data_IF_127271844898
#
_entry.id   IF_127271844898
#
_cell.length_a   1.000
_cell.length_b   1.000
_cell.length_c   1.000
_cell.angle_alpha   90.00
_cell.angle_beta   90.00
_cell.angle_gamma   90.00
#
_symmetry.space_group_name_H-M   'P 1'
#
loop_
_entity.id
_entity.type
_entity.pdbx_description
1 polymer ?
#
# COMPACT_ATOMS: atom_id res chain seq x y z
N UNK A 1 -11.83 -68.55 -65.44
CA UNK A 1 -11.24 -67.93 -66.22
C UNK A 1 -10.78 -66.41 -66.23
N UNK A 2 -10.12 -65.94 -65.90
CA UNK A 2 -9.53 -64.22 -66.18
C UNK A 2 -9.48 -63.99 -64.63
N UNK A 3 -8.75 -62.89 -63.98
CA UNK A 3 -7.16 -62.30 -64.92
C UNK A 3 -6.50 -62.16 -63.47
N UNK A 4 -5.26 -62.20 -63.39
CA UNK A 4 -4.16 -61.59 -62.31
C UNK A 4 -4.24 -60.11 -62.80
N UNK A 5 -4.38 -59.35 -61.86
CA UNK A 5 -3.51 -57.89 -61.50
C UNK A 5 -2.48 -57.78 -60.27
N UNK A 6 -1.16 -58.02 -60.32
CA UNK A 6 -0.53 -57.67 -59.97
C UNK A 6 -0.77 -55.90 -60.03
N UNK A 7 -0.46 -55.06 -58.50
CA UNK A 7 -0.25 -53.38 -58.78
C UNK A 7 0.41 -53.43 -57.39
N UNK A 8 1.58 -52.52 -58.09
CA UNK A 8 2.75 -52.22 -57.22
C UNK A 8 2.39 -51.44 -56.21
N UNK A 9 3.40 -51.23 -54.85
CA UNK A 9 3.62 -50.49 -53.64
C UNK A 9 3.36 -48.88 -54.38
N UNK A 10 3.64 -48.25 -53.45
CA UNK A 10 4.21 -47.29 -52.96
C UNK A 10 4.63 -47.15 -51.22
N UNK A 11 5.81 -47.43 -50.86
CA UNK A 11 6.23 -47.06 -49.81
C UNK A 11 6.00 -45.77 -49.03
N UNK A 12 5.63 -45.57 -48.03
CA UNK A 12 5.77 -43.67 -47.71
C UNK A 12 6.32 -43.82 -46.46
N UNK A 13 7.59 -43.16 -46.65
CA UNK A 13 8.54 -43.53 -45.44
C UNK A 13 7.67 -41.99 -45.08
N UNK A 14 7.28 -42.30 -43.94
CA UNK A 14 6.90 -41.06 -42.78
C UNK A 14 8.00 -40.34 -41.91
N UNK A 15 8.31 -39.31 -42.78
CA UNK A 15 9.02 -38.54 -42.06
C UNK A 15 8.95 -38.33 -40.76
N UNK A 16 9.25 -38.46 -39.58
CA UNK A 16 9.58 -37.90 -37.99
C UNK A 16 9.73 -36.95 -37.78
N UNK A 17 9.39 -35.97 -38.33
CA UNK A 17 9.49 -34.58 -37.87
C UNK A 17 9.65 -34.05 -36.44
N UNK A 18 10.83 -34.22 -35.77
CA UNK A 18 11.15 -33.87 -34.17
C UNK A 18 11.14 -32.31 -34.51
N UNK A 19 9.78 -31.94 -34.25
CA UNK A 19 9.61 -30.67 -33.63
C UNK A 19 10.72 -30.05 -32.53
N UNK A 20 11.41 -29.39 -32.87
CA UNK A 20 11.83 -28.60 -31.73
C UNK A 20 11.19 -27.71 -31.26
N UNK A 21 10.61 -28.19 -30.04
CA UNK A 21 9.70 -26.85 -29.73
C UNK A 21 10.79 -25.76 -28.67
N UNK A 22 11.46 -24.85 -30.05
CA UNK A 22 12.09 -23.18 -29.69
C UNK A 22 10.70 -22.47 -28.75
N UNK A 23 11.18 -22.90 -27.45
CA UNK A 23 10.48 -21.91 -26.59
C UNK A 23 11.08 -20.63 -27.04
N UNK A 24 10.93 -19.55 -28.28
CA UNK A 24 11.29 -18.41 -28.59
C UNK A 24 10.51 -17.92 -27.51
N UNK A 25 10.91 -17.66 -26.26
CA UNK A 25 10.87 -16.56 -25.43
C UNK A 25 10.97 -15.05 -26.39
N UNK A 26 9.96 -14.96 -26.99
CA UNK A 26 9.85 -13.20 -27.82
C UNK A 26 10.27 -12.47 -26.04
N UNK A 27 11.61 -12.27 -26.49
CA UNK A 27 11.38 -10.72 -25.36
C UNK A 27 10.74 -9.39 -26.18
N UNK A 28 9.69 -9.29 -25.65
CA UNK A 28 8.76 -8.33 -26.07
C UNK A 28 9.57 -6.95 -25.48
N UNK A 29 10.07 -6.46 -26.50
CA UNK A 29 11.03 -5.09 -26.10
C UNK A 29 9.91 -4.21 -25.13
N UNK A 30 10.29 -4.14 -23.91
CA UNK A 30 8.79 -3.26 -23.28
C UNK A 30 9.09 -1.88 -23.88
N UNK A 31 7.46 -1.66 -24.37
CA UNK A 31 7.11 -0.57 -25.17
C UNK A 31 7.91 0.74 -24.55
N UNK A 32 8.42 1.91 -25.65
CA UNK A 32 9.46 2.34 -25.28
C UNK A 32 8.27 3.90 -24.49
N UNK A 33 7.17 3.47 -23.91
CA UNK A 33 6.52 4.36 -23.91
C UNK A 33 6.02 3.63 -21.72
N UNK A 34 7.24 3.08 -21.31
CA UNK A 34 6.86 1.96 -19.82
C UNK A 34 6.72 3.94 -18.99
N UNK A 35 5.30 3.86 -18.72
CA UNK A 35 4.97 4.87 -17.52
C UNK A 35 5.78 5.90 -17.48
N UNK A 36 5.56 6.90 -18.63
CA UNK A 36 5.44 8.49 -17.31
C UNK A 36 3.49 8.80 -16.72
N UNK A 37 3.37 7.50 -16.06
CA UNK A 37 1.91 7.79 -15.21
C UNK A 37 2.62 9.02 -13.71
N UNK A 38 3.27 9.93 -14.00
CA UNK A 38 3.45 10.92 -13.10
C UNK A 38 2.52 11.65 -12.99
N UNK A 39 1.56 11.65 -12.08
CA UNK A 39 0.89 12.59 -12.15
C UNK A 39 1.35 13.63 -11.69
N UNK A 40 1.32 14.87 -12.55
CA UNK A 40 2.18 16.40 -12.33
C UNK A 40 1.68 16.98 -10.92
N UNK A 41 2.50 17.23 -9.54
CA UNK A 41 1.77 18.14 -8.94
C UNK A 41 0.52 19.52 -9.76
N UNK A 42 0.06 19.01 -8.52
CA UNK A 42 -1.51 20.37 -9.25
C UNK A 42 -1.31 20.98 -8.05
N UNK A 43 -2.07 22.56 -7.96
CA UNK A 43 -1.83 23.34 -7.09
C UNK A 43 -3.30 23.09 -6.10
N UNK A 44 -4.31 22.16 -6.54
CA UNK A 44 -5.03 21.83 -6.26
C UNK A 44 -5.98 20.46 -6.34
N UNK A 45 -6.11 19.21 -5.58
CA UNK A 45 -6.74 18.11 -5.92
C UNK A 45 -8.30 18.51 -5.76
N UNK A 46 -9.26 18.09 -6.51
CA UNK A 46 -10.57 17.91 -6.40
C UNK A 46 -11.33 17.07 -5.11
N UNK A 47 -11.89 17.36 -4.14
CA UNK A 47 -12.62 16.68 -3.24
C UNK A 47 -13.62 15.47 -3.47
N UNK A 48 -12.89 14.21 -3.08
CA UNK A 48 -14.01 13.30 -3.19
C UNK A 48 -15.16 13.28 -3.15
N UNK A 49 -16.01 12.78 -3.75
CA UNK A 49 -17.70 13.24 -3.14
C UNK A 49 -18.41 11.98 -2.30
N UNK A 50 -17.85 10.71 -2.78
CA UNK A 50 -18.25 9.46 -2.52
C UNK A 50 -17.43 8.14 -2.68
N UNK A 51 -16.90 8.00 -1.56
CA UNK A 51 -16.29 6.93 -0.78
C UNK A 51 -16.52 6.45 0.23
N UNK A 52 -16.14 4.79 0.23
CA UNK A 52 -15.90 4.38 1.43
C UNK A 52 -15.34 3.77 1.92
N UNK A 53 -13.93 4.36 2.34
CA UNK A 53 -12.44 4.04 3.05
C UNK A 53 -12.14 3.51 4.27
N UNK A 54 -11.79 3.07 4.94
CA UNK A 54 -11.47 2.35 6.14
C UNK A 54 -9.44 2.77 6.16
N UNK A 55 -9.10 3.11 7.11
CA UNK A 55 -7.73 3.37 7.55
C UNK A 55 -7.47 2.43 8.91
N UNK A 56 -7.01 1.04 8.64
CA UNK A 56 -6.72 0.02 9.96
C UNK A 56 -5.37 0.33 9.98
N UNK A 57 -4.55 0.30 11.27
CA UNK A 57 -3.46 0.13 11.67
C UNK A 57 -3.24 -2.04 11.65
N UNK A 58 -2.54 -2.09 11.26
CA UNK A 58 -1.77 -3.88 10.86
C UNK A 58 -0.05 -3.50 11.82
N UNK A 59 -0.10 -4.86 12.60
CA UNK A 59 0.86 -5.10 13.14
C UNK A 59 1.02 -5.09 15.12
N UNK A 60 2.43 -4.85 15.06
CA UNK A 60 2.22 -5.37 16.39
C UNK A 60 2.59 -3.27 17.10
N UNK A 61 1.70 -3.25 17.80
CA UNK A 61 1.32 -1.71 19.13
C UNK A 61 2.16 -1.53 20.34
N UNK A 62 3.28 -2.94 20.31
CA UNK A 62 4.29 -2.82 21.19
C UNK A 62 5.45 -2.38 20.84
N UNK A 63 6.53 -1.04 21.04
CA UNK A 63 7.89 -1.66 20.84
C UNK A 63 8.78 -1.71 21.83
N UNK A 64 9.68 -1.80 21.37
CA UNK A 64 11.25 -1.37 22.43
C UNK A 64 11.69 -0.13 22.45
N UNK A 65 11.98 0.25 22.99
CA UNK A 65 13.21 1.88 23.13
C UNK A 65 13.94 1.76 22.35
N UNK A 66 14.87 0.57 22.24
CA UNK A 66 15.71 0.65 21.28
C UNK A 66 15.42 0.11 19.86
N UNK A 67 14.25 -0.23 19.18
CA UNK A 67 14.04 -0.71 18.25
C UNK A 67 13.66 0.50 17.05
N UNK A 68 13.64 0.67 15.61
CA UNK A 68 13.05 0.71 14.91
C UNK A 68 11.42 0.40 15.14
N UNK A 69 10.43 2.15 14.92
CA UNK A 69 9.19 2.05 15.54
C UNK A 69 8.39 2.08 13.90
N UNK A 70 8.84 1.17 13.65
CA UNK A 70 8.37 0.56 11.86
C UNK A 70 6.53 0.32 11.76
N UNK A 71 5.43 1.17 11.32
CA UNK A 71 4.59 0.92 11.76
C UNK A 71 3.43 0.96 10.48
N UNK A 72 2.77 0.32 10.04
CA UNK A 72 1.88 -0.46 8.97
C UNK A 72 0.50 0.63 8.94
N UNK A 73 -0.43 0.63 7.95
CA UNK A 73 -1.51 0.60 7.88
C UNK A 73 -2.41 0.07 6.28
N UNK A 74 -3.41 -0.24 6.87
CA UNK A 74 -4.11 -0.43 5.34
C UNK A 74 -5.14 0.76 5.26
N UNK A 75 -5.11 0.85 3.74
CA UNK A 75 -5.78 1.72 3.51
C UNK A 75 -7.12 0.99 2.58
N UNK A 76 -7.91 0.42 3.10
CA UNK A 76 -9.07 -0.48 2.85
C UNK A 76 -10.37 0.64 1.64
N UNK A 77 -10.72 -0.14 0.36
CA UNK A 77 -12.47 0.29 0.25
C UNK A 77 -12.85 -0.77 0.10
N UNK A 78 -13.77 -0.50 0.96
CA UNK A 78 -15.32 -1.34 1.95
C UNK A 78 -16.69 -0.29 0.90
N UNK A 79 -16.79 -0.06 -0.07
CA UNK A 79 -17.50 0.46 -0.79
C UNK A 79 -17.65 -0.73 -1.73
N UNK A 80 -18.51 -0.27 -2.91
CA UNK A 80 -19.23 -1.21 -4.19
C UNK A 80 -18.53 -0.27 -5.54
N UNK A 81 -17.90 0.82 -5.79
CA UNK A 81 -17.38 1.62 -6.65
C UNK A 81 -15.94 1.78 -6.19
N UNK A 82 -15.09 1.65 -7.42
CA UNK A 82 -14.00 1.75 -7.48
C UNK A 82 -13.15 3.53 -6.65
N UNK A 83 -12.46 3.51 -6.33
CA UNK A 83 -11.73 4.68 -5.56
C UNK A 83 -10.65 5.02 -6.37
N UNK A 84 -10.51 6.53 -6.88
CA UNK A 84 -9.74 7.10 -7.55
C UNK A 84 -9.10 8.24 -6.66
N UNK A 85 -7.58 8.00 -5.83
CA UNK A 85 -7.22 9.41 -5.42
C UNK A 85 -5.65 9.81 -6.44
N UNK A 86 -5.70 10.33 -6.76
CA UNK A 86 -4.94 11.58 -7.75
C UNK A 86 -3.36 12.15 -7.11
N UNK A 87 -3.71 12.31 -5.55
CA UNK A 87 -2.73 13.00 -4.66
C UNK A 87 -1.90 11.78 -3.93
N UNK A 88 -1.74 10.43 -4.73
CA UNK A 88 -1.48 9.72 -3.63
C UNK A 88 0.22 10.14 -3.81
N UNK A 89 1.23 9.94 -2.52
CA UNK A 89 2.43 10.50 -2.22
C UNK A 89 3.07 9.10 -2.52
N UNK A 90 4.22 9.38 -3.61
CA UNK A 90 5.70 8.40 -3.92
C UNK A 90 6.34 7.71 -2.76
N UNK A 91 6.65 8.43 -1.29
CA UNK A 91 6.89 7.84 -0.32
C UNK A 91 6.21 7.73 0.34
N UNK A 92 5.48 6.39 0.65
CA UNK A 92 4.41 6.00 1.69
C UNK A 92 4.28 6.84 3.11
N UNK A 93 5.28 6.81 3.77
CA UNK A 93 5.24 7.43 4.90
C UNK A 93 4.28 8.86 4.28
N UNK A 94 4.78 9.65 3.69
CA UNK A 94 4.34 10.87 3.55
C UNK A 94 2.50 10.91 3.30
N UNK A 95 1.79 9.95 3.29
CA UNK A 95 0.51 9.39 2.78
C UNK A 95 -0.13 9.63 4.35
N UNK A 96 0.50 9.62 5.46
CA UNK A 96 -0.03 9.65 6.71
C UNK A 96 0.60 10.29 7.50
N UNK A 97 -0.05 11.36 8.29
CA UNK A 97 -0.41 11.73 9.50
C UNK A 97 -0.82 11.16 10.80
N UNK A 98 0.28 11.88 12.40
CA UNK A 98 -0.63 11.37 13.23
C UNK A 98 -0.82 12.60 14.00
N UNK A 99 -2.02 12.15 15.07
CA UNK A 99 -2.70 12.51 16.23
C UNK A 99 -1.67 12.18 17.52
N UNK A 100 -0.96 12.42 18.54
CA UNK A 100 -0.88 12.38 19.45
C UNK A 100 -1.90 12.81 21.05
N UNK A 101 -2.12 11.96 21.91
CA UNK A 101 -2.60 12.43 23.15
C UNK A 101 -2.02 11.34 24.22
N UNK A 102 -1.70 12.20 25.26
CA UNK A 102 -1.07 11.57 26.44
C UNK A 102 -2.40 10.31 27.02
N UNK A 103 -1.89 8.93 27.02
CA UNK A 103 -2.76 8.20 27.97
C UNK A 103 -3.27 8.53 28.81
N UNK A 104 -4.61 8.05 29.28
CA UNK A 104 -5.59 8.34 30.38
C UNK A 104 -6.48 7.18 30.19
N UNK A 105 -6.61 6.63 31.66
CA UNK A 105 -7.21 5.38 32.23
C UNK A 105 -8.82 5.74 31.71
N UNK A 106 -9.31 6.81 31.05
CA UNK A 106 -10.90 7.47 30.53
C UNK A 106 -10.57 7.35 29.68
N UNK A 107 -11.90 7.44 28.76
CA UNK A 107 -12.11 7.92 27.04
C UNK A 107 -11.73 8.86 27.02
N UNK A 108 -10.87 9.29 25.94
CA UNK A 108 -10.24 10.86 25.24
C UNK A 108 -11.38 10.74 24.39
N UNK A 109 -11.92 11.54 24.17
CA UNK A 109 -12.82 11.97 22.54
C UNK A 109 -11.67 12.87 21.56
N UNK A 110 -11.58 12.75 20.33
CA UNK A 110 -10.32 13.09 19.27
C UNK A 110 -10.63 14.43 18.96
N UNK A 111 -10.02 15.42 19.04
CA UNK A 111 -9.75 16.69 19.02
C UNK A 111 -8.32 17.63 18.23
N UNK A 112 -8.70 17.52 16.70
CA UNK A 112 -7.75 18.13 15.71
C UNK A 112 -6.62 19.33 16.77
N UNK A 113 -7.60 20.00 17.39
CA UNK A 113 -7.05 21.46 17.78
C UNK A 113 -6.11 21.39 19.71
N UNK A 114 -6.57 19.99 20.01
CA UNK A 114 -5.73 19.48 21.14
C UNK A 114 -4.65 18.87 21.62
N UNK A 115 -5.10 17.36 20.10
CA UNK A 115 -4.00 16.42 20.21
C UNK A 115 -2.89 17.11 19.55
N UNK A 116 -1.28 16.66 19.64
CA UNK A 116 -0.18 17.07 19.17
C UNK A 116 -0.35 16.35 17.48
N UNK A 117 -0.13 17.07 16.58
CA UNK A 117 0.17 17.13 15.52
C UNK A 117 1.33 16.62 14.77
N UNK A 118 1.91 15.14 14.51
CA UNK A 118 3.29 15.10 13.59
C UNK A 118 3.18 14.37 12.86
N UNK A 119 3.70 15.15 11.57
CA UNK A 119 3.78 15.16 10.47
C UNK A 119 5.26 14.73 9.66
N UNK A 120 5.31 12.98 9.44
CA UNK A 120 7.05 13.10 8.52
C UNK A 120 7.28 14.39 7.75
N UNK A 121 8.52 14.01 7.98
CA UNK A 121 9.30 15.36 7.52
C UNK A 121 10.06 14.50 5.92
N UNK A 122 8.75 15.76 4.95
CA UNK A 122 8.72 15.11 3.62
C UNK A 122 10.24 15.88 2.68
N UNK A 123 9.95 15.29 1.68
CA UNK A 123 11.73 15.67 0.99
C UNK A 123 10.78 17.08 0.17
N UNK A 124 11.83 18.06 -0.39
CA UNK A 124 11.70 19.17 -1.37
C UNK A 124 10.63 18.71 -2.79
N UNK A 125 10.53 17.84 -2.84
CA UNK A 125 10.11 17.34 -4.09
C UNK A 125 9.20 15.95 -4.48
N UNK A 126 8.31 15.53 -3.39
CA UNK A 126 8.09 14.53 -3.11
C UNK A 126 6.78 14.12 -4.63
N UNK A 127 7.19 13.38 -5.74
CA UNK A 127 6.00 13.21 -6.68
C UNK A 127 4.99 11.98 -6.02
N UNK A 128 3.93 12.69 -6.90
CA UNK A 128 2.30 12.16 -6.56
C UNK A 128 2.22 10.82 -8.06
N UNK A 129 1.15 9.99 -7.36
CA UNK A 129 0.69 9.40 -8.31
C UNK A 129 -0.87 8.59 -8.17
N UNK A 130 -1.25 8.15 -9.41
CA UNK A 130 -3.29 8.35 -8.67
C UNK A 130 -3.02 6.55 -8.38
N UNK A 131 -3.28 6.54 -6.74
CA UNK A 131 -4.41 5.39 -6.66
C UNK A 131 -5.39 4.92 -6.44
N UNK A 132 -5.65 4.09 -7.25
CA UNK A 132 -6.61 3.04 -7.30
C UNK A 132 -6.97 1.73 -6.76
N UNK A 133 -8.31 2.15 -6.18
CA UNK A 133 -8.49 0.92 -5.11
C UNK A 133 -10.00 0.73 -5.53
N UNK A 134 -9.66 -0.98 -6.23
CA UNK A 134 -11.67 -1.49 -6.72
C UNK A 134 -12.09 -1.80 -5.19
N UNK A 135 -13.31 -2.15 -5.30
CA UNK A 135 -13.97 -2.47 -4.45
C UNK A 135 -13.15 -3.99 -3.59
N UNK A 136 -13.06 -3.99 -2.22
CA UNK A 136 -12.78 -4.70 -1.76
C UNK A 136 -10.90 -4.61 -1.36
N UNK A 137 -10.08 -3.92 -2.02
CA UNK A 137 -8.50 -3.94 -2.43
C UNK A 137 -8.12 -2.86 -1.26
N UNK A 138 -7.11 -3.30 -0.76
CA UNK A 138 -6.25 -1.86 0.25
C UNK A 138 -5.08 -1.69 -0.22
N UNK A 139 -4.58 -0.59 -0.13
CA UNK A 139 -3.44 -0.06 -0.25
C UNK A 139 -2.35 -0.23 1.27
N UNK A 140 -1.43 -1.01 1.20
CA UNK A 140 -0.45 -0.45 2.67
C UNK A 140 0.18 0.32 2.55
N UNK A 141 0.74 1.01 3.62
CA UNK A 141 1.34 2.13 4.16
C UNK A 141 2.17 1.82 4.71
N UNK A 142 3.95 2.23 4.12
CA UNK A 142 4.55 1.61 5.27
C UNK A 142 5.73 3.25 6.10
N UNK A 143 5.23 3.03 7.85
CA UNK A 143 6.10 4.43 8.08
C UNK A 143 6.73 4.96 9.68
N UNK A 144 7.23 5.06 9.94
CA UNK A 144 7.76 5.11 11.28
C UNK A 144 7.22 6.13 11.88
N UNK A 145 7.33 6.10 12.82
CA UNK A 145 6.52 6.41 14.20
C UNK A 145 7.11 7.19 15.57
N UNK A 146 8.78 7.98 14.63
CA UNK A 146 9.51 8.17 15.37
C UNK A 146 8.95 9.32 16.87
N UNK A 147 8.18 9.90 16.37
CA UNK A 147 7.49 10.55 17.82
C UNK A 147 7.37 9.58 19.26
N UNK A 148 7.56 8.18 18.82
CA UNK A 148 7.47 7.14 19.95
C UNK A 148 9.03 7.45 20.70
N UNK A 149 10.08 7.85 20.35
CA UNK A 149 11.34 8.04 21.02
C UNK A 149 11.56 8.85 22.19
N UNK A 150 10.31 9.66 21.80
CA UNK A 150 9.89 11.24 23.09
C UNK A 150 9.58 10.31 24.19
N UNK A 151 8.95 8.76 24.29
CA UNK A 151 8.06 8.12 25.13
C UNK A 151 9.70 7.79 26.13
N UNK A 152 9.39 7.88 27.35
CA UNK A 152 10.53 7.72 28.49
C UNK A 152 9.84 6.19 29.31
N UNK A 153 9.68 5.14 28.59
CA UNK A 153 9.46 4.10 29.96
C UNK A 153 10.39 3.78 31.41
N UNK A 154 9.78 3.52 32.24
CA UNK A 154 10.04 3.55 33.22
C UNK A 154 10.49 1.84 33.79
N UNK A 155 11.15 0.93 34.83
CA UNK A 155 11.48 0.45 34.76
C UNK A 155 10.48 -0.86 34.54
N UNK A 156 9.89 -2.29 34.02
CA UNK A 156 8.67 -2.89 34.00
C UNK A 156 7.60 -2.14 33.87
N UNK A 157 7.52 -0.67 33.67
CA UNK A 157 6.11 -0.10 33.01
C UNK A 157 6.31 0.51 31.70
N UNK A 158 6.02 0.16 30.78
CA UNK A 158 5.37 0.37 29.47
C UNK A 158 4.52 1.89 29.57
N UNK A 159 5.48 2.84 28.62
CA UNK A 159 5.11 4.29 28.51
C UNK A 159 3.89 4.47 27.17
N UNK A 160 2.80 4.87 27.55
CA UNK A 160 1.46 4.47 26.50
C UNK A 160 1.54 6.01 25.85
N UNK A 161 0.87 5.56 24.75
CA UNK A 161 0.39 7.04 24.34
C UNK A 161 -0.92 6.84 22.92
N UNK A 162 -2.07 7.78 23.46
CA UNK A 162 -3.20 7.61 22.50
C UNK A 162 -2.80 7.86 20.72
N UNK A 163 -3.21 7.28 20.07
CA UNK A 163 -3.05 7.62 18.44
C UNK A 163 -4.19 7.68 17.79
N UNK A 164 -4.18 8.67 17.28
CA UNK A 164 -5.34 8.60 15.78
C UNK A 164 -4.40 8.87 14.30
N UNK A 165 -4.58 8.18 13.07
CA UNK A 165 -3.86 8.46 12.14
C UNK A 165 -4.90 8.93 11.00
N UNK A 166 -4.38 9.68 10.04
CA UNK A 166 -5.11 10.41 9.33
C UNK A 166 -4.78 10.45 7.72
N UNK A 167 -5.12 9.83 6.87
CA UNK A 167 -4.48 10.45 5.62
C UNK A 167 -3.68 11.42 5.46
N UNK A 168 -2.42 12.11 4.67
CA UNK A 168 -2.11 13.57 4.61
C UNK A 168 -2.63 13.64 3.68
N UNK A 169 -3.69 14.18 3.08
CA UNK A 169 -4.09 14.33 1.51
C UNK A 169 -5.68 15.16 1.62
N UNK A 170 -5.29 15.56 0.17
CA UNK A 170 -6.24 17.55 0.54
C UNK A 170 -7.70 16.96 -0.06
N UNK A 171 -7.74 15.72 -0.85
CA UNK A 171 -8.81 15.12 -1.39
C UNK A 171 -9.64 14.74 -0.68
N UNK A 172 -9.27 13.73 0.01
CA UNK A 172 -9.73 12.47 0.59
C UNK A 172 -9.78 12.89 2.25
N UNK A 173 -10.53 12.44 3.24
CA UNK A 173 -10.47 12.38 4.89
C UNK A 173 -10.76 11.00 5.21
N UNK A 174 -9.86 10.36 5.54
CA UNK A 174 -10.00 9.38 6.69
C UNK A 174 -9.03 8.92 7.54
N UNK A 175 -9.48 8.62 8.68
CA UNK A 175 -8.47 8.51 9.72
C UNK A 175 -8.99 7.09 10.24
N UNK A 176 -7.97 6.79 11.40
CA UNK A 176 -8.47 5.58 11.84
C UNK A 176 -9.38 5.37 13.68
N UNK A 177 -9.77 4.66 13.81
CA UNK A 177 -10.09 4.51 15.03
C UNK A 177 -9.15 5.09 15.92
N UNK A 178 -9.45 5.68 17.51
CA UNK A 178 -8.10 5.46 18.09
C UNK A 178 -7.79 4.42 18.46
N UNK A 179 -6.42 4.01 18.74
CA UNK A 179 -5.73 2.63 19.27
C UNK A 179 -4.69 3.33 20.33
N UNK A 180 -4.14 2.95 21.14
CA UNK A 180 -3.12 2.82 21.68
C UNK A 180 -1.58 2.36 21.34
N UNK A 181 -0.57 2.97 21.28
CA UNK A 181 0.76 2.37 20.94
C UNK A 181 1.63 2.41 22.06
N UNK A 182 2.40 1.42 22.71
CA UNK A 182 3.23 1.43 24.13
C UNK A 182 4.44 1.01 24.09
N UNK A 183 5.40 1.90 24.46
CA UNK A 183 7.11 1.43 24.10
C UNK A 183 7.28 0.91 25.48
N UNK A 184 8.57 -0.02 25.55
CA UNK A 184 8.70 -0.57 26.61
C UNK A 184 10.56 -0.30 26.58
N UNK A 185 11.24 -0.51 27.89
CA UNK A 185 12.25 -1.09 27.96
C UNK A 185 12.59 -2.67 27.47
N UNK A 186 13.48 -3.03 26.95
CA UNK A 186 14.14 -4.14 26.80
C UNK A 186 14.10 -5.60 27.60
#
# INVERSE_FOLDING_TARGET
MKRLRLVLLPLVLGSVVLGTASCESSQEKPAKNCWKVRSPYRKSYPKLKQYKLVLIPVGKKTFTADQKKEFNFSLRNIGSKTVRIDEWFMEEADNVRFYTHPFENKPVKFDRKTWKCWIPPMKKKTERFQLELMPGNAALIMTTMSFLDDLKPEDGKAARVLVVAELNLTSVNVRTMQFIVAVQKK
#
